data_IF_717644249627
#
_entry.id   IF_717644249627
#
_cell.length_a   1.000
_cell.length_b   1.000
_cell.length_c   1.000
_cell.angle_alpha   90.00
_cell.angle_beta   90.00
_cell.angle_gamma   90.00
#
_symmetry.space_group_name_H-M   'P 1'
#
loop_
_entity.id
_entity.type
_entity.pdbx_description
1 polymer ?
#
# COMPACT_ATOMS: atom_id res chain seq x y z
N UNK A 1 -32.05 57.97 7.07
CA UNK A 1 -32.86 57.67 6.46
C UNK A 1 -32.28 56.42 4.58
N UNK A 2 -33.21 55.84 4.81
CA UNK A 2 -32.98 54.83 3.70
C UNK A 2 -31.35 54.32 3.57
N UNK A 3 -31.01 53.19 3.76
CA UNK A 3 -31.38 51.02 3.59
C UNK A 3 -30.92 51.13 2.41
N UNK A 4 -30.14 50.43 1.86
CA UNK A 4 -29.95 50.12 0.31
C UNK A 4 -29.55 48.65 0.44
N UNK A 5 -30.73 48.26 0.93
CA UNK A 5 -30.32 46.19 0.26
C UNK A 5 -29.85 46.65 -1.24
N UNK A 6 -29.10 45.14 -1.26
CA UNK A 6 -29.17 44.10 -2.66
C UNK A 6 -27.43 43.55 -2.33
N UNK A 7 -27.80 42.35 -2.05
CA UNK A 7 -27.44 41.50 -2.33
C UNK A 7 -26.21 41.17 -3.87
N UNK A 8 -25.65 40.14 -2.90
CA UNK A 8 -24.96 38.91 -3.39
C UNK A 8 -23.85 38.55 -2.91
N UNK A 9 -23.79 37.04 -2.46
CA UNK A 9 -22.93 35.89 -2.23
C UNK A 9 -22.09 36.15 -2.15
N UNK A 10 -20.86 36.30 -1.66
CA UNK A 10 -19.72 35.84 -1.53
C UNK A 10 -19.34 35.31 0.06
N UNK A 11 -20.04 34.17 0.44
CA UNK A 11 -19.43 33.02 1.50
C UNK A 11 -17.77 32.90 0.76
N UNK A 12 -17.13 33.41 1.28
CA UNK A 12 -15.49 33.00 1.13
C UNK A 12 -15.69 32.21 1.69
N UNK A 13 -15.74 31.07 0.91
CA UNK A 13 -15.32 29.60 1.39
C UNK A 13 -14.22 29.52 1.94
N UNK A 14 -13.81 30.02 3.11
CA UNK A 14 -12.60 29.11 3.57
C UNK A 14 -12.88 27.74 3.90
N UNK A 15 -12.37 27.38 2.38
CA UNK A 15 -12.52 25.69 2.14
C UNK A 15 -11.15 24.94 3.42
N UNK A 16 -11.63 24.84 4.95
CA UNK A 16 -11.24 23.68 5.49
C UNK A 16 -9.81 23.54 4.83
N UNK A 17 -8.89 23.45 5.34
CA UNK A 17 -7.69 22.89 4.79
C UNK A 17 -7.14 21.34 4.87
N UNK A 18 -8.82 20.91 5.12
CA UNK A 18 -9.09 19.24 5.20
C UNK A 18 -9.20 18.75 3.71
N UNK A 19 -8.28 19.25 2.35
CA UNK A 19 -8.23 18.21 1.36
C UNK A 19 -7.10 17.75 1.65
N UNK A 20 -7.04 16.77 2.22
CA UNK A 20 -6.27 15.68 2.07
C UNK A 20 -4.79 15.98 1.69
N UNK A 21 -4.18 16.34 2.70
CA UNK A 21 -2.18 15.41 2.60
C UNK A 21 -3.20 14.13 2.34
N UNK A 22 -3.49 13.51 0.96
CA UNK A 22 -3.43 11.61 1.28
C UNK A 22 -1.84 11.79 1.82
N UNK A 23 -1.53 11.70 2.73
CA UNK A 23 -0.21 11.15 3.34
C UNK A 23 0.73 10.73 2.84
N UNK A 24 1.55 10.91 2.05
CA UNK A 24 2.49 9.75 1.00
C UNK A 24 2.71 8.32 1.37
N UNK A 25 1.87 7.31 1.68
CA UNK A 25 2.65 6.46 2.14
C UNK A 25 3.90 5.76 1.74
N UNK A 26 4.53 5.05 1.92
CA UNK A 26 5.85 4.28 1.45
C UNK A 26 5.66 3.71 0.38
N UNK A 27 6.64 3.88 -0.26
CA UNK A 27 6.92 3.44 -1.85
C UNK A 27 6.40 1.96 -1.59
N UNK A 28 6.07 1.33 -0.75
CA UNK A 28 5.60 -0.15 -0.46
C UNK A 28 4.51 -0.43 -0.32
N UNK A 29 3.58 0.62 -0.26
CA UNK A 29 2.13 1.14 0.29
C UNK A 29 1.38 0.01 -1.06
N UNK A 30 0.45 -0.45 -1.45
CA UNK A 30 -0.30 -1.27 -1.90
C UNK A 30 -0.43 -3.15 -2.12
N UNK A 31 -1.01 -3.52 -3.39
CA UNK A 31 -1.32 -5.10 -3.83
C UNK A 31 0.15 -5.10 -4.37
N UNK A 32 0.22 -6.69 -4.14
CA UNK A 32 1.12 -7.19 -5.00
C UNK A 32 1.17 -8.57 -5.40
N UNK A 33 1.57 -8.98 -6.78
CA UNK A 33 1.53 -10.30 -6.61
C UNK A 33 2.85 -11.09 -6.07
N UNK A 34 2.44 -12.22 -5.22
CA UNK A 34 3.74 -12.82 -4.85
C UNK A 34 3.81 -14.51 -6.25
N UNK A 35 4.63 -14.31 -6.72
CA UNK A 35 4.97 -15.63 -7.51
C UNK A 35 4.67 -17.39 -6.83
N UNK A 36 5.22 -17.18 -5.58
CA UNK A 36 5.35 -18.69 -4.76
C UNK A 36 4.04 -18.66 -4.00
N UNK A 37 2.90 -17.68 -3.93
CA UNK A 37 1.39 -17.75 -3.95
C UNK A 37 0.64 -17.60 -5.10
N UNK A 38 0.37 -18.47 -6.03
CA UNK A 38 -0.30 -17.43 -7.42
C UNK A 38 -2.26 -17.30 -7.09
N UNK A 39 -2.29 -16.13 -7.01
CA UNK A 39 -3.46 -15.59 -7.09
C UNK A 39 -3.70 -14.73 -5.61
N UNK A 40 -2.60 -15.84 -4.83
CA UNK A 40 -2.79 -15.14 -3.44
C UNK A 40 -2.45 -13.52 -3.00
N UNK A 41 -2.80 -12.73 -3.32
CA UNK A 41 -2.62 -11.11 -3.58
C UNK A 41 -1.93 -10.98 -2.01
N UNK A 42 -0.48 -10.00 -2.00
CA UNK A 42 -0.55 -9.43 -0.94
C UNK A 42 -0.66 -8.37 -0.58
N UNK A 43 -0.98 -7.48 0.38
CA UNK A 43 -1.57 -6.17 0.76
C UNK A 43 -0.27 -5.59 1.78
N UNK A 44 0.38 -4.26 1.46
CA UNK A 44 0.92 -3.85 2.41
C UNK A 44 0.55 -2.05 2.61
N UNK A 45 0.07 -2.10 3.73
CA UNK A 45 -0.13 -0.68 4.48
C UNK A 45 0.91 0.31 4.70
N UNK A 46 0.64 1.32 4.50
CA UNK A 46 1.23 2.83 4.75
C UNK A 46 2.33 2.87 6.22
N UNK A 47 1.63 1.69 7.27
CA UNK A 47 2.89 1.82 8.56
C UNK A 47 3.56 0.33 8.28
N UNK A 48 3.74 -0.20 7.03
CA UNK A 48 4.33 -1.59 7.17
C UNK A 48 3.97 -2.86 7.33
N UNK A 49 2.43 -2.98 7.71
CA UNK A 49 1.68 -3.93 8.31
C UNK A 49 1.29 -4.65 6.67
N UNK A 50 1.57 -5.96 6.50
CA UNK A 50 1.95 -6.70 5.24
C UNK A 50 0.65 -7.91 5.88
N UNK A 51 -0.31 -7.98 4.72
CA UNK A 51 -1.53 -8.83 5.12
C UNK A 51 -1.52 -9.44 3.68
N UNK A 52 -2.26 -10.86 4.00
CA UNK A 52 -2.46 -11.53 2.32
C UNK A 52 -3.61 -12.83 2.84
N UNK A 53 -3.63 -13.96 1.80
CA UNK A 53 -4.06 -15.20 2.52
C UNK A 53 -3.27 -16.12 1.63
N UNK A 54 -3.28 -17.54 1.77
CA UNK A 54 -2.75 -18.71 1.43
C UNK A 54 -3.75 -19.39 1.11
N UNK A 55 -3.92 -20.13 0.23
CA UNK A 55 -4.53 -21.47 -0.24
C UNK A 55 -3.23 -22.58 -1.21
N UNK A 56 -3.88 -23.69 -1.57
CA UNK A 56 -3.32 -24.49 -1.76
C UNK A 56 -4.25 -25.62 -2.80
N UNK A 57 -3.96 -25.39 -4.00
CA UNK A 57 -2.34 -24.52 -5.10
C UNK A 57 -2.37 -22.82 -4.80
N UNK A 58 -3.30 -22.03 -4.82
CA UNK A 58 -3.33 -21.10 -4.63
C UNK A 58 -4.10 -20.94 -4.44
N UNK A 59 -4.64 -19.48 -5.09
CA UNK A 59 -6.42 -18.68 -4.75
C UNK A 59 -7.49 -18.34 -6.11
N UNK A 60 -6.67 -18.93 -6.86
CA UNK A 60 -7.46 -18.59 -8.16
C UNK A 60 -8.77 -19.59 -8.45
N UNK A 61 -9.35 -20.67 -7.94
CA UNK A 61 -10.09 -21.56 -8.28
C UNK A 61 -10.97 -21.89 -7.01
N UNK A 62 -11.36 -20.66 -5.99
CA UNK A 62 -11.99 -20.68 -4.63
C UNK A 62 -11.38 -22.34 -4.01
N UNK A 63 -9.94 -22.27 -3.89
CA UNK A 63 -9.97 -22.97 -2.28
C UNK A 63 -9.39 -22.06 -1.54
N UNK A 64 -10.30 -23.62 -0.02
CA UNK A 64 -9.85 -22.94 0.86
C UNK A 64 -8.93 -22.16 1.04
N UNK A 65 -8.54 -21.05 1.48
CA UNK A 65 -7.86 -19.68 1.96
C UNK A 65 -7.91 -19.43 3.46
N UNK A 66 -6.25 -19.14 3.94
CA UNK A 66 -5.97 -18.78 5.17
C UNK A 66 -5.54 -17.57 5.17
N UNK A 67 -6.11 -16.43 6.11
CA UNK A 67 -5.79 -14.92 6.23
C UNK A 67 -4.74 -15.11 7.05
N UNK A 68 -3.54 -14.36 6.96
CA UNK A 68 -2.41 -13.52 7.73
C UNK A 68 -2.33 -12.17 7.53
N UNK A 69 -1.67 -12.07 8.78
CA UNK A 69 -1.40 -10.19 8.66
C UNK A 69 0.06 -10.36 9.94
N UNK A 70 0.90 -10.17 9.46
CA UNK A 70 2.81 -9.44 9.70
C UNK A 70 2.98 -8.19 9.59
N UNK A 71 4.00 -7.71 10.87
CA UNK A 71 4.38 -6.30 10.63
C UNK A 71 5.88 -6.37 9.94
N UNK A 72 5.43 -5.36 9.21
CA UNK A 72 6.54 -5.14 8.31
C UNK A 72 7.37 -3.53 9.13
N UNK A 73 8.77 -3.90 8.73
CA UNK A 73 9.40 -2.55 9.33
C UNK A 73 9.95 -1.47 7.61
N UNK A 74 9.85 -0.28 7.74
CA UNK A 74 10.00 0.10 6.28
C UNK A 74 11.25 1.05 6.52
N UNK A 75 12.11 0.93 5.77
CA UNK A 75 13.27 1.76 6.24
C UNK A 75 13.30 3.17 4.64
N UNK A 76 12.75 4.36 4.42
CA UNK A 76 12.76 4.74 3.50
C UNK A 76 13.86 5.14 2.55
N UNK A 77 14.97 5.47 3.86
CA UNK A 77 16.27 6.29 3.24
C UNK A 77 17.12 4.95 2.23
N UNK A 78 16.87 4.04 2.97
CA UNK A 78 17.76 2.76 2.28
C UNK A 78 16.21 2.12 0.75
N UNK A 79 15.15 2.65 0.49
CA UNK A 79 14.33 1.76 -0.01
C UNK A 79 14.00 0.09 0.33
N UNK A 80 14.07 0.12 1.90
CA UNK A 80 14.08 -1.80 2.02
C UNK A 80 12.81 -1.89 3.06
N UNK A 81 11.86 -3.05 2.90
CA UNK A 81 11.14 -3.47 3.56
C UNK A 81 11.51 -4.36 4.29
N UNK A 82 11.69 -5.02 6.00
CA UNK A 82 11.75 -5.97 6.65
C UNK A 82 10.84 -6.09 7.06
N UNK A 83 10.58 -8.12 6.30
CA UNK A 83 8.79 -8.84 7.36
C UNK A 83 9.33 -10.05 8.13
N UNK A 84 9.07 -10.07 8.97
CA UNK A 84 8.92 -10.88 10.08
C UNK A 84 8.23 -12.59 9.59
N UNK A 85 8.51 -13.37 9.03
CA UNK A 85 7.98 -14.53 8.59
C UNK A 85 7.84 -15.31 9.56
N UNK A 86 8.37 -15.40 11.04
CA UNK A 86 8.55 -16.42 11.74
C UNK A 86 7.20 -16.72 12.27
N UNK A 87 6.10 -15.81 12.31
CA UNK A 87 4.77 -16.48 13.00
C UNK A 87 4.18 -17.59 11.92
N UNK A 88 4.41 -17.47 10.43
CA UNK A 88 4.33 -18.11 9.70
C UNK A 88 5.15 -19.22 9.55
N UNK A 89 6.53 -20.03 9.81
CA UNK A 89 7.46 -20.41 10.28
C UNK A 89 8.62 -20.48 9.35
N UNK A 90 8.51 -19.07 8.81
CA UNK A 90 9.36 -18.37 7.75
C UNK A 90 10.81 -17.80 8.39
N UNK A 91 11.61 -16.99 7.85
CA UNK A 91 12.59 -16.33 8.74
C UNK A 91 12.35 -15.21 9.20
N UNK A 92 12.61 -14.22 10.21
CA UNK A 92 11.93 -13.50 11.09
C UNK A 92 12.60 -11.84 10.64
N UNK A 93 13.61 -11.89 9.22
CA UNK A 93 14.28 -10.09 9.24
C UNK A 93 14.34 -10.64 7.35
N UNK A 94 13.47 -10.84 7.11
CA UNK A 94 13.37 -11.13 5.51
C UNK A 94 13.43 -9.88 5.01
N UNK A 95 14.64 -9.51 4.25
CA UNK A 95 14.53 -7.68 3.59
C UNK A 95 14.46 -7.89 1.92
N UNK A 96 13.43 -6.74 1.90
CA UNK A 96 12.76 -6.50 0.79
C UNK A 96 12.96 -5.60 -0.03
N UNK A 97 13.70 -5.20 -1.18
CA UNK A 97 14.47 -3.77 -2.01
C UNK A 97 13.19 -3.68 -2.97
N UNK A 98 12.82 -2.37 -2.50
CA UNK A 98 11.99 -1.68 -3.53
C UNK A 98 13.14 -1.58 -5.28
N UNK A 99 12.33 -1.98 -6.36
CA UNK A 99 12.93 -2.27 -7.56
C UNK A 99 12.66 -0.89 -8.46
N UNK A 100 11.76 -0.25 -8.17
CA UNK A 100 10.55 0.61 -8.88
C UNK A 100 9.38 0.07 -9.57
N UNK A 101 9.23 -0.70 -9.67
CA UNK A 101 7.78 -1.69 -10.01
C UNK A 101 7.29 -2.34 -9.13
N UNK A 102 8.30 -2.78 -7.51
CA UNK A 102 7.89 -3.91 -6.99
C UNK A 102 9.17 -4.53 -6.14
N UNK A 103 9.07 -5.44 -5.33
CA UNK A 103 9.88 -5.32 -4.07
C UNK A 103 10.67 -6.94 -4.42
N UNK A 104 12.23 -6.77 -4.73
CA UNK A 104 12.89 -7.85 -4.69
C UNK A 104 13.45 -8.24 -3.30
N UNK A 105 13.40 -9.47 -2.61
CA UNK A 105 13.56 -10.16 -1.95
C UNK A 105 15.11 -10.65 -1.57
N UNK A 106 15.72 -10.94 -0.50
CA UNK A 106 16.85 -11.38 -0.45
C UNK A 106 17.34 -13.15 -0.90
N UNK A 107 15.73 -13.48 -0.77
CA UNK A 107 15.51 -15.28 -1.01
C UNK A 107 15.68 -15.30 -2.62
N UNK A 108 15.52 -13.97 -2.93
CA UNK A 108 15.16 -14.40 -4.96
C UNK A 108 13.71 -13.99 -5.25
N UNK A 109 13.04 -13.68 -4.39
CA UNK A 109 11.61 -13.76 -4.65
C UNK A 109 10.73 -12.40 -5.23
N UNK A 110 10.63 -12.36 -5.98
CA UNK A 110 10.22 -11.14 -6.45
C UNK A 110 8.27 -10.61 -6.53
N UNK A 111 8.12 -9.69 -5.52
CA UNK A 111 6.86 -9.46 -5.65
C UNK A 111 6.32 -7.99 -6.66
N UNK A 112 5.55 -8.66 -7.54
CA UNK A 112 5.19 -7.49 -8.47
C UNK A 112 4.15 -6.65 -7.84
N UNK A 113 4.06 -5.37 -7.90
CA UNK A 113 3.07 -4.20 -7.68
C UNK A 113 2.03 -4.30 -8.48
N UNK A 114 0.86 -3.79 -8.16
CA UNK A 114 -0.87 -4.50 -8.62
C UNK A 114 -1.04 -2.72 -8.78
N UNK A 115 -0.79 -2.48 -10.20
CA UNK A 115 -1.64 -0.96 -10.09
C UNK A 115 -1.42 0.12 -10.23
N UNK A 116 0.23 0.03 -10.36
CA UNK A 116 1.17 1.91 -9.94
C UNK A 116 0.61 2.56 -11.28
N UNK A 117 -0.86 2.44 -11.85
CA UNK A 117 -1.48 3.64 -12.57
C UNK A 117 -1.08 5.34 -11.84
N UNK A 118 0.17 5.73 -11.57
CA UNK A 118 0.68 7.53 -11.28
C UNK A 118 -0.45 7.81 -11.69
N UNK A 119 -1.93 8.67 -11.73
CA UNK A 119 -2.41 9.62 -12.44
C UNK A 119 -1.49 10.75 -12.07
N UNK A 120 -0.25 10.91 -12.87
CA UNK A 120 -0.12 12.59 -13.18
C UNK A 120 -0.61 12.60 -13.70
N UNK A 121 -1.42 13.92 -13.41
CA UNK A 121 -2.02 15.21 -14.07
C UNK A 121 -1.33 16.46 -13.29
N UNK A 122 -0.37 16.77 -14.13
CA UNK A 122 0.03 17.72 -14.53
C UNK A 122 -1.04 18.71 -15.24
N UNK A 123 -1.33 20.07 -14.87
CA UNK A 123 -1.62 21.11 -15.48
C UNK A 123 -1.64 22.09 -14.47
#
# INVERSE_FOLDING_TARGET
>A
CALVLIISLFATSCKSSEELIKQSCSVFEGDYNDPNHPGCKRHIDCDGTVSGTDGTPGCNHGEPQTSWELHGFINESKQTITIDFSPKGGPADLVGHWTGSGILFSDGNTWEKLGSNKKVSEA
#
